data_IF_282254548923
#
_entry.id   IF_282254548923
#
_cell.length_a   1.000
_cell.length_b   1.000
_cell.length_c   1.000
_cell.angle_alpha   90.00
_cell.angle_beta   90.00
_cell.angle_gamma   90.00
#
_symmetry.space_group_name_H-M   'P 1'
#
loop_
_entity.id
_entity.type
_entity.pdbx_description
1 polymer ?
#
# COMPACT_ATOMS: atom_id res chain seq x y z
N UNK A 1 -13.74 -33.10 43.58
CA UNK A 1 -14.43 -32.66 42.10
C UNK A 1 -14.97 -31.21 41.93
N UNK A 2 -16.00 -31.34 42.99
CA UNK A 2 -16.54 -29.96 42.48
C UNK A 2 -15.97 -28.58 42.69
N UNK A 3 -14.89 -28.74 43.59
CA UNK A 3 -14.18 -27.46 44.26
C UNK A 3 -12.86 -27.59 43.36
N UNK A 4 -12.53 -28.28 42.50
CA UNK A 4 -11.53 -28.68 41.16
C UNK A 4 -12.19 -27.77 40.27
N UNK A 5 -13.35 -28.05 39.90
CA UNK A 5 -13.84 -27.49 38.65
C UNK A 5 -14.32 -26.27 38.65
N UNK A 6 -14.79 -25.83 39.95
CA UNK A 6 -14.80 -24.44 40.22
C UNK A 6 -13.84 -23.58 40.07
N UNK A 7 -12.82 -23.83 40.98
CA UNK A 7 -11.05 -23.30 40.97
C UNK A 7 -10.68 -23.15 38.92
N UNK A 8 -10.98 -24.37 38.55
CA UNK A 8 -10.63 -24.39 37.03
C UNK A 8 -11.08 -23.36 35.97
N UNK A 9 -13.07 -23.34 36.28
CA UNK A 9 -13.45 -22.20 35.40
C UNK A 9 -12.95 -20.92 36.16
N UNK A 10 -12.73 -20.48 37.17
CA UNK A 10 -12.67 -19.43 37.80
C UNK A 10 -11.31 -18.98 36.99
N UNK A 11 -10.03 -19.69 37.14
CA UNK A 11 -8.94 -19.63 35.87
C UNK A 11 -9.29 -19.35 34.65
N UNK A 12 -10.15 -19.83 34.04
CA UNK A 12 -10.65 -19.65 32.83
C UNK A 12 -11.50 -18.46 32.79
N UNK A 13 -12.07 -17.92 33.41
CA UNK A 13 -13.17 -16.56 33.76
C UNK A 13 -12.05 -15.81 33.57
N UNK A 14 -11.20 -15.85 34.71
CA UNK A 14 -10.32 -14.95 34.82
C UNK A 14 -8.95 -14.44 33.33
N UNK A 15 -8.75 -15.88 32.54
CA UNK A 15 -8.18 -15.61 31.32
C UNK A 15 -8.94 -15.10 30.65
N UNK A 16 -9.83 -15.12 30.26
CA UNK A 16 -11.10 -14.21 29.74
C UNK A 16 -10.90 -12.91 29.65
N UNK A 17 -10.78 -11.92 30.84
CA UNK A 17 -11.37 -11.47 31.69
C UNK A 17 -9.99 -10.16 30.99
N UNK A 18 -8.79 -11.23 31.53
CA UNK A 18 -7.81 -10.26 31.39
C UNK A 18 -7.01 -9.95 29.65
N UNK A 19 -7.62 -11.12 29.16
CA UNK A 19 -7.56 -11.19 27.67
C UNK A 19 -8.73 -9.65 26.84
N UNK A 20 -9.67 -9.85 27.12
CA UNK A 20 -10.62 -8.94 26.84
C UNK A 20 -10.33 -6.94 27.11
N UNK A 21 -9.90 -7.02 28.95
CA UNK A 21 -9.17 -5.66 28.87
C UNK A 21 -7.96 -5.58 28.50
N UNK A 22 -6.92 -6.38 27.94
CA UNK A 22 -5.71 -5.97 27.57
C UNK A 22 -6.06 -5.66 25.96
N UNK A 23 -6.95 -6.43 25.09
CA UNK A 23 -7.22 -5.95 24.16
C UNK A 23 -8.11 -4.80 24.10
N UNK A 24 -8.60 -4.39 24.99
CA UNK A 24 -9.77 -2.86 24.83
C UNK A 24 -8.71 -1.93 25.44
N UNK A 25 -7.47 -2.12 26.19
CA UNK A 25 -6.70 -1.38 26.63
C UNK A 25 -5.83 -1.33 25.34
N UNK A 26 -4.92 -1.95 24.54
CA UNK A 26 -4.32 -1.70 23.23
C UNK A 26 -5.25 -1.29 22.50
N UNK A 27 -6.65 -1.28 22.15
CA UNK A 27 -7.65 -0.39 21.39
C UNK A 27 -7.55 0.95 21.88
N UNK A 28 -7.86 1.12 23.20
CA UNK A 28 -8.03 3.00 23.40
C UNK A 28 -6.42 3.33 23.66
N UNK A 29 -5.14 2.75 24.18
CA UNK A 29 -4.36 3.65 24.38
C UNK A 29 -3.15 3.21 23.28
N UNK A 30 -3.18 2.08 22.43
CA UNK A 30 -3.00 2.12 21.36
C UNK A 30 -3.22 1.60 20.24
N UNK A 31 -3.81 2.28 19.43
CA UNK A 31 -4.85 2.22 18.41
C UNK A 31 -4.00 1.91 16.97
N UNK A 32 -2.93 2.35 17.00
CA UNK A 32 -1.85 1.92 15.90
C UNK A 32 -1.22 0.99 15.70
N UNK A 33 -0.60 0.18 17.46
CA UNK A 33 -0.25 -0.92 17.53
C UNK A 33 -0.23 -1.64 16.47
N UNK A 34 0.45 -2.35 15.89
CA UNK A 34 0.02 -3.67 15.01
C UNK A 34 0.00 -3.06 13.45
N UNK A 35 -0.33 -1.76 13.09
CA UNK A 35 -0.56 -1.61 11.99
C UNK A 35 0.52 -0.92 11.60
N UNK A 36 0.71 -1.85 10.23
CA UNK A 36 1.37 -1.89 9.43
C UNK A 36 1.08 -0.25 8.34
N UNK A 37 2.37 0.24 8.59
CA UNK A 37 1.94 0.91 7.19
C UNK A 37 2.97 1.03 6.03
N UNK A 38 2.20 -0.04 5.31
CA UNK A 38 2.28 -0.72 3.98
C UNK A 38 1.48 0.41 3.22
N UNK A 39 3.00 0.19 1.85
CA UNK A 39 2.42 1.35 0.59
C UNK A 39 0.95 1.80 0.21
N UNK A 40 0.34 0.43 0.28
CA UNK A 40 -1.13 0.11 0.06
C UNK A 40 -2.17 1.25 0.89
N UNK A 41 -1.82 1.24 1.85
CA UNK A 41 -2.06 1.85 2.92
C UNK A 41 -2.60 3.30 2.54
N UNK A 42 -1.05 3.78 2.42
CA UNK A 42 -0.35 5.34 2.15
C UNK A 42 -0.98 5.67 0.60
N UNK A 43 -0.90 5.14 -0.10
CA UNK A 43 -0.39 5.12 -1.54
C UNK A 43 -2.04 4.77 -2.42
N UNK A 44 -3.26 3.92 -1.46
CA UNK A 44 -4.51 3.65 -2.55
C UNK A 44 -5.35 4.06 -1.44
N UNK A 45 -6.23 3.99 -2.19
CA UNK A 45 -7.57 3.73 -1.59
C UNK A 45 -8.51 2.86 -1.88
N UNK A 46 -9.75 2.19 -1.55
CA UNK A 46 -10.71 1.22 -1.88
C UNK A 46 -11.75 2.15 -2.45
N UNK A 47 -12.18 1.23 -3.59
CA UNK A 47 -13.48 2.02 -4.81
C UNK A 47 -14.82 0.92 -4.69
N UNK A 48 -15.29 0.96 -4.72
CA UNK A 48 -16.71 -0.22 -4.61
C UNK A 48 -16.74 -0.52 -5.87
N UNK A 49 -16.52 0.21 -6.98
CA UNK A 49 -16.54 -0.76 -8.45
C UNK A 49 -15.15 -1.40 -8.85
N UNK A 50 -14.21 -0.46 -8.83
CA UNK A 50 -12.50 -1.37 -9.32
C UNK A 50 -11.82 -2.01 -8.36
N UNK A 51 -11.99 -2.15 -6.28
CA UNK A 51 -11.33 -2.27 -6.09
C UNK A 51 -10.38 -1.64 -5.70
N UNK A 52 -9.14 -1.82 -5.05
CA UNK A 52 -8.00 -1.37 -4.80
C UNK A 52 -8.12 -0.04 -6.32
N UNK A 53 -8.05 1.38 -5.96
CA UNK A 53 -7.33 2.21 -6.72
C UNK A 53 -6.46 3.28 -5.52
N UNK A 54 -5.26 3.51 -6.89
CA UNK A 54 -4.47 4.77 -6.78
C UNK A 54 -5.08 6.22 -5.85
N UNK A 55 -3.86 6.58 -5.34
CA UNK A 55 -4.57 7.95 -4.51
C UNK A 55 -4.08 9.02 -5.65
N UNK A 56 -4.17 10.05 -6.10
CA UNK A 56 -3.98 11.20 -6.75
C UNK A 56 -2.85 12.00 -5.96
N UNK A 57 -2.01 13.18 -6.38
CA UNK A 57 -1.29 13.84 -5.98
C UNK A 57 -0.82 13.37 -4.35
N UNK A 58 -0.24 12.12 -3.99
CA UNK A 58 0.01 12.23 -2.77
C UNK A 58 1.66 12.00 -2.64
N UNK A 59 2.35 12.81 -2.08
CA UNK A 59 3.45 12.22 -1.21
C UNK A 59 3.53 12.04 -0.15
N UNK A 60 4.38 10.87 -0.04
CA UNK A 60 4.19 10.63 1.62
C UNK A 60 5.37 9.61 1.59
N UNK A 61 6.04 9.73 3.12
CA UNK A 61 7.58 8.81 3.33
C UNK A 61 7.05 7.52 3.45
N UNK A 62 7.62 6.44 2.38
CA UNK A 62 7.93 4.72 2.34
C UNK A 62 8.96 4.34 3.05
N UNK A 63 8.88 4.32 4.37
CA UNK A 63 10.32 3.77 5.43
C UNK A 63 10.88 4.44 5.73
N UNK A 64 12.05 4.74 4.42
CA UNK A 64 13.20 5.61 4.06
C UNK A 64 13.32 6.60 3.01
N UNK A 65 12.28 6.61 2.22
CA UNK A 65 12.72 7.74 1.03
C UNK A 65 11.19 7.97 1.08
N UNK A 66 11.00 8.82 -0.03
CA UNK A 66 9.94 9.53 -0.33
C UNK A 66 9.34 9.08 -1.47
N UNK A 67 7.82 9.35 -1.61
CA UNK A 67 7.43 8.31 -2.22
C UNK A 67 6.21 9.49 -3.08
N UNK A 68 6.17 9.73 -4.36
CA UNK A 68 5.14 10.43 -5.01
C UNK A 68 4.53 10.10 -5.80
N UNK A 69 3.05 9.97 -6.19
CA UNK A 69 1.76 9.88 -7.06
C UNK A 69 1.39 11.30 -7.69
N UNK A 70 1.03 11.05 -8.87
CA UNK A 70 0.78 12.57 -10.11
C UNK A 70 -0.50 12.75 -9.59
N UNK A 71 -0.82 13.99 -10.23
CA UNK A 71 -2.21 13.44 -10.14
C UNK A 71 -3.84 12.62 -11.23
N UNK A 72 -2.88 11.58 -11.77
CA UNK A 72 -3.75 10.76 -12.07
C UNK A 72 -3.22 9.00 -11.18
N UNK A 73 -2.39 9.39 -9.57
CA UNK A 73 -2.62 8.30 -9.13
C UNK A 73 -0.91 7.10 -9.63
N UNK A 74 -0.63 7.65 -10.57
CA UNK A 74 0.33 7.35 -11.02
C UNK A 74 2.08 7.16 -9.97
N UNK A 75 2.80 6.72 -10.27
CA UNK A 75 3.92 6.93 -10.01
C UNK A 75 5.17 7.15 -10.81
N UNK A 76 5.24 8.05 -11.31
CA UNK A 76 6.27 9.02 -12.57
C UNK A 76 5.86 10.52 -12.48
N UNK A 77 6.22 11.24 -13.59
CA UNK A 77 6.33 12.48 -13.77
C UNK A 77 5.01 13.10 -13.76
N UNK A 78 5.08 14.29 -12.95
CA UNK A 78 3.59 15.39 -13.59
C UNK A 78 3.15 15.75 -14.71
N UNK A 79 4.73 15.65 -15.32
CA UNK A 79 4.34 15.94 -16.70
C UNK A 79 3.59 15.27 -17.79
N UNK A 80 2.87 14.15 -17.48
CA UNK A 80 2.75 12.80 -18.41
C UNK A 80 1.33 13.44 -19.25
N UNK A 81 1.86 13.53 -20.23
CA UNK A 81 0.32 13.69 -20.97
C UNK A 81 -0.61 12.37 -21.70
N UNK A 82 -1.47 11.93 -21.39
CA UNK A 82 -2.86 11.25 -21.74
C UNK A 82 -2.32 11.13 -22.81
N UNK A 83 -2.87 11.96 -23.52
CA UNK A 83 -2.89 12.24 -25.47
C UNK A 83 -1.40 11.72 -25.87
N UNK A 84 -1.22 10.72 -26.76
CA UNK A 84 0.27 10.60 -27.16
C UNK A 84 0.67 12.02 -28.04
N UNK A 85 1.34 12.37 -27.94
CA UNK A 85 2.00 13.60 -27.94
C UNK A 85 3.34 13.59 -28.60
N UNK A 86 4.05 12.70 -28.22
CA UNK A 86 5.22 12.49 -29.30
C UNK A 86 5.60 11.39 -30.06
N UNK A 87 6.61 11.17 -30.81
CA UNK A 87 6.98 10.32 -31.95
C UNK A 87 7.70 8.67 -31.05
N UNK A 88 8.01 9.29 -29.77
CA UNK A 88 8.32 8.60 -29.02
C UNK A 88 7.18 6.61 -29.06
N UNK A 89 7.73 5.99 -28.65
CA UNK A 89 7.42 4.72 -28.28
C UNK A 89 6.83 4.67 -27.03
N UNK A 90 5.60 4.92 -27.40
CA UNK A 90 4.67 4.73 -25.72
C UNK A 90 4.41 3.53 -25.03
N UNK A 91 5.06 2.59 -23.86
CA UNK A 91 5.00 1.88 -23.29
C UNK A 91 4.07 1.91 -21.81
N UNK A 92 2.80 0.94 -21.89
CA UNK A 92 2.09 0.96 -20.91
C UNK A 92 2.68 -0.19 -20.02
N UNK A 93 3.23 0.10 -18.42
CA UNK A 93 3.45 -1.03 -18.03
C UNK A 93 2.47 -1.32 -16.69
N UNK A 94 1.65 -2.35 -16.52
CA UNK A 94 0.61 -2.89 -15.92
C UNK A 94 1.50 -3.82 -15.03
N UNK A 95 0.61 -3.75 -13.51
CA UNK A 95 1.64 -4.71 -12.65
C UNK A 95 0.89 -4.28 -11.37
N UNK A 96 1.47 -5.26 -10.34
CA UNK A 96 1.60 -5.04 -9.41
C UNK A 96 2.16 -4.00 -8.13
N UNK A 97 2.94 -4.13 -6.99
CA UNK A 97 3.49 -3.87 -5.96
C UNK A 97 5.22 -3.59 -6.83
N UNK A 98 5.64 -4.61 -7.67
CA UNK A 98 6.81 -4.88 -8.25
C UNK A 98 6.54 -3.71 -9.38
N UNK A 99 5.72 -3.37 -10.22
CA UNK A 99 5.54 -2.60 -11.41
C UNK A 99 5.37 -1.36 -10.89
N UNK A 100 4.69 -0.81 -9.57
CA UNK A 100 4.36 0.03 -8.80
C UNK A 100 6.14 0.39 -7.86
N UNK A 101 6.77 -0.34 -7.78
CA UNK A 101 8.46 -0.22 -7.39
C UNK A 101 8.42 -0.14 -5.69
N UNK A 102 7.89 -1.09 -5.17
CA UNK A 102 8.21 -1.50 -3.47
C UNK A 102 9.86 -1.04 -3.44
N UNK A 103 10.08 -0.35 -2.21
CA UNK A 103 11.16 -0.52 -2.09
C UNK A 103 12.52 0.62 -3.25
N UNK A 104 11.98 0.66 -4.05
CA UNK A 104 13.00 1.58 -5.17
C UNK A 104 12.70 3.32 -4.84
N UNK A 105 13.71 3.94 -4.75
CA UNK A 105 13.22 5.38 -4.91
C UNK A 105 12.36 6.11 -6.05
N UNK A 106 11.78 7.25 -6.38
CA UNK A 106 11.81 7.83 -7.63
C UNK A 106 12.24 7.09 -9.21
N UNK A 107 13.93 7.97 -8.91
CA UNK A 107 14.68 7.89 -9.70
C UNK A 107 14.98 6.28 -9.93
N UNK A 108 15.07 5.32 -8.91
CA UNK A 108 15.39 3.51 -8.94
C UNK A 108 14.06 2.95 -9.77
N UNK A 109 13.33 3.55 -9.90
CA UNK A 109 12.28 2.55 -10.95
C UNK A 109 12.71 2.33 -12.37
N UNK A 110 12.44 0.91 -12.83
CA UNK A 110 12.73 0.52 -13.71
C UNK A 110 12.45 1.23 -14.89
N UNK A 111 10.76 2.23 -14.53
CA UNK A 111 10.01 2.67 -15.83
C UNK A 111 10.58 4.21 -15.71
N UNK A 112 11.57 4.45 -14.56
CA UNK A 112 12.39 6.12 -14.52
C UNK A 112 12.86 6.47 -15.71
N UNK A 113 12.83 7.79 -16.07
CA UNK A 113 13.81 7.72 -17.71
C UNK A 113 15.18 7.66 -17.06
N UNK A 114 15.89 7.96 -15.91
CA UNK A 114 16.77 7.54 -15.37
C UNK A 114 17.42 6.31 -15.47
N UNK A 115 16.65 5.29 -15.85
CA UNK A 115 17.13 3.53 -15.81
C UNK A 115 16.88 3.65 -17.21
N UNK A 116 15.56 3.37 -17.92
CA UNK A 116 15.24 2.94 -19.28
C UNK A 116 15.66 4.01 -20.14
N UNK A 117 16.48 4.89 -19.79
CA UNK A 117 16.86 6.26 -21.20
C UNK A 117 15.27 6.75 -21.74
N UNK A 118 16.04 7.49 -22.71
CA UNK A 118 14.82 8.68 -23.29
C UNK A 118 14.24 8.86 -24.51
N UNK A 119 14.36 7.31 -24.71
CA UNK A 119 14.14 7.07 -26.58
C UNK A 119 12.82 6.34 -26.13
N UNK A 120 12.03 5.79 -25.20
CA UNK A 120 10.75 5.50 -25.07
C UNK A 120 10.22 6.68 -23.74
N UNK A 121 8.50 6.68 -24.29
CA UNK A 121 8.22 6.94 -22.60
C UNK A 121 7.61 5.46 -22.40
N UNK A 122 7.19 5.23 -20.97
CA UNK A 122 7.35 4.71 -20.41
C UNK A 122 6.19 4.88 -19.26
N UNK A 123 5.25 4.39 -19.14
CA UNK A 123 4.30 4.89 -18.02
C UNK A 123 4.20 3.71 -16.68
N UNK A 124 4.06 4.04 -16.23
CA UNK A 124 4.47 3.13 -14.68
C UNK A 124 2.52 2.73 -14.47
N UNK A 125 1.83 1.97 -14.47
CA UNK A 125 0.56 2.02 -14.15
C UNK A 125 0.40 1.30 -13.12
N UNK A 126 1.55 0.49 -12.43
CA UNK A 126 1.68 -0.41 -11.00
C UNK A 126 0.67 -0.16 -10.01
N UNK A 127 0.31 -0.50 -9.80
CA UNK A 127 -0.42 -0.30 -8.44
C UNK A 127 -0.33 -1.06 -7.19
N UNK A 128 0.15 -0.72 -5.73
CA UNK A 128 0.20 -2.13 -4.66
C UNK A 128 -1.13 -2.87 -4.27
N UNK A 129 -0.23 -4.54 -4.79
CA UNK A 129 -1.66 -5.28 -4.23
C UNK A 129 -2.81 -5.63 -5.35
N UNK A 130 -2.34 -4.72 -6.70
CA UNK A 130 -3.14 -5.48 -7.63
C UNK A 130 -2.72 -7.38 -8.08
N UNK A 131 -3.81 -7.97 -8.49
CA UNK A 131 -3.86 -8.95 -8.83
C UNK A 131 -4.31 -9.06 -10.01
N UNK A 132 -3.81 -10.25 -10.72
CA UNK A 132 -4.45 -10.75 -12.60
C UNK A 132 -5.73 -9.95 -12.99
N UNK A 133 -6.89 -10.43 -11.56
CA UNK A 133 -8.37 -10.12 -11.61
C UNK A 133 -8.35 -8.01 -11.59
N UNK A 134 -7.54 -7.28 -11.30
CA UNK A 134 -7.39 -5.74 -11.41
C UNK A 134 -6.04 -4.96 -12.41
N UNK A 135 -5.31 -5.99 -13.08
CA UNK A 135 -4.27 -5.69 -14.41
C UNK A 135 -5.29 -5.38 -15.38
#
# INVERSE_FOLDING_TARGET
>A
MKAILFRFFAILISLVIVALLGEAGLRLFAPRLGVKVNEKNLFCRFDHELGWAPKENVTKAETAYVVHQNQFGLRGPDDIQLQKTSERKRVLVLGDSYVWGVGATQEELFTAPEVHGKDAEIINCGVSGYGTDQE
#
